data_IF_773445477976
#
_entry.id   IF_773445477976
#
_cell.length_a   1.000
_cell.length_b   1.000
_cell.length_c   1.000
_cell.angle_alpha   90.00
_cell.angle_beta   90.00
_cell.angle_gamma   90.00
#
_symmetry.space_group_name_H-M   'P 1'
#
loop_
_entity.id
_entity.type
_entity.pdbx_description
1 polymer ?
#
# COMPACT_ATOMS: atom_id res chain seq x y z
N UNK A 1 -11.60 -2.50 -1.41
CA UNK A 1 -10.18 -2.94 -1.02
C UNK A 1 -10.33 -4.18 -0.29
N UNK A 2 -10.80 -4.48 0.54
CA UNK A 2 -11.15 -5.33 1.85
C UNK A 2 -11.93 -6.96 0.81
N UNK A 3 -12.91 -6.71 0.26
CA UNK A 3 -12.96 -7.76 -0.24
C UNK A 3 -12.46 -8.50 -1.39
N UNK A 4 -11.27 -7.59 -2.12
CA UNK A 4 -10.49 -8.49 -3.23
C UNK A 4 -9.79 -9.11 -2.54
N UNK A 5 -8.84 -8.31 -0.83
CA UNK A 5 -8.07 -9.16 -0.24
C UNK A 5 -8.81 -10.48 0.33
N UNK A 6 -10.43 -10.79 0.51
CA UNK A 6 -10.99 -11.75 1.05
C UNK A 6 -11.08 -12.62 -0.25
N UNK A 7 -11.09 -12.40 -1.43
CA UNK A 7 -10.99 -13.06 -2.44
C UNK A 7 -10.12 -13.66 -2.39
N UNK A 8 -8.64 -13.18 -2.56
CA UNK A 8 -7.47 -13.43 -2.69
C UNK A 8 -7.26 -14.12 -1.91
N UNK A 9 -7.17 -14.10 -0.38
CA UNK A 9 -7.30 -14.99 0.75
C UNK A 9 -7.21 -16.60 0.61
N UNK A 10 -8.30 -17.12 -0.54
CA UNK A 10 -8.87 -18.16 -0.58
C UNK A 10 -7.62 -19.09 -0.80
N UNK A 11 -7.36 -19.77 -0.76
CA UNK A 11 -6.90 -21.51 -1.47
C UNK A 11 -6.98 -21.43 -3.11
N UNK A 12 -6.22 -22.01 -3.82
CA UNK A 12 -6.68 -21.83 -5.83
C UNK A 12 -7.48 -23.42 -5.37
N UNK A 13 -6.59 -24.52 -4.72
CA UNK A 13 -6.78 -25.62 -4.74
C UNK A 13 -6.15 -26.46 -3.70
N UNK A 14 -6.77 -27.78 -3.77
CA UNK A 14 -5.83 -28.32 -2.56
C UNK A 14 -4.60 -28.11 -1.95
N UNK A 15 -3.99 -28.26 -3.05
CA UNK A 15 -2.11 -28.24 -3.44
C UNK A 15 -1.36 -26.69 -3.46
N UNK A 16 -3.15 -25.99 -3.90
CA UNK A 16 -2.27 -24.84 -4.44
C UNK A 16 -2.43 -23.64 -3.31
N UNK A 17 -1.50 -23.09 -2.57
CA UNK A 17 -2.22 -22.11 -1.55
C UNK A 17 -2.63 -20.76 -2.25
N UNK A 18 -2.99 -19.54 -1.26
CA UNK A 18 -3.76 -18.36 -1.76
C UNK A 18 -2.45 -17.28 -2.23
N UNK A 19 -3.19 -16.36 -3.05
CA UNK A 19 -2.33 -15.89 -3.90
C UNK A 19 -1.25 -14.54 -3.44
N UNK A 20 -1.98 -14.20 -2.62
CA UNK A 20 -0.68 -13.68 -1.60
C UNK A 20 0.25 -14.09 -0.82
N UNK A 21 0.43 -15.23 -0.38
CA UNK A 21 1.61 -16.30 0.44
C UNK A 21 2.83 -15.53 0.22
N UNK A 22 3.14 -15.71 1.20
CA UNK A 22 5.03 -15.02 1.09
C UNK A 22 5.22 -13.49 0.00
N UNK A 23 4.38 -12.85 -0.50
CA UNK A 23 4.23 -11.68 -1.31
C UNK A 23 4.76 -10.79 -0.74
N UNK A 24 5.77 -10.15 -1.56
CA UNK A 24 6.07 -8.52 -0.65
C UNK A 24 4.94 -7.71 -0.95
N UNK A 25 5.26 -6.44 0.01
CA UNK A 25 3.72 -5.57 -0.25
C UNK A 25 4.08 -4.33 0.23
N UNK A 26 4.35 -3.40 -0.40
CA UNK A 26 4.58 -2.09 -0.01
C UNK A 26 2.78 -1.02 -0.01
N UNK A 27 3.13 -0.29 1.02
CA UNK A 27 1.01 -0.14 1.70
C UNK A 27 1.67 1.61 1.29
N UNK A 28 1.09 2.70 0.94
CA UNK A 28 0.67 3.97 0.29
C UNK A 28 -0.66 4.22 -0.05
N UNK A 29 -1.39 5.67 0.61
CA UNK A 29 -2.72 5.68 0.20
C UNK A 29 -2.55 7.55 0.48
N UNK A 30 -3.74 7.98 -0.23
CA UNK A 30 -3.95 9.29 -0.40
C UNK A 30 -5.40 9.56 0.43
N UNK A 31 -5.51 10.72 1.26
CA UNK A 31 -7.07 11.36 1.37
C UNK A 31 -6.77 12.82 1.46
N UNK A 32 -8.08 13.42 1.19
CA UNK A 32 -8.80 14.74 1.61
C UNK A 32 -8.15 15.03 2.77
N UNK A 33 -8.78 14.23 3.79
CA UNK A 33 -8.13 14.88 5.02
C UNK A 33 -7.13 14.85 5.58
N UNK A 34 -6.26 15.31 6.45
CA UNK A 34 -5.10 15.14 7.28
C UNK A 34 -4.41 14.41 7.51
N UNK A 35 -4.82 13.23 8.04
CA UNK A 35 -5.00 12.12 8.27
C UNK A 35 -3.84 10.54 7.05
N UNK A 36 -4.36 11.36 5.91
CA UNK A 36 -3.80 10.90 4.88
C UNK A 36 -3.82 9.35 4.55
N UNK A 37 -4.80 8.78 5.37
CA UNK A 37 -5.26 7.34 5.00
C UNK A 37 -4.30 6.13 6.16
N UNK A 38 -3.28 7.08 7.26
CA UNK A 38 -2.70 6.28 8.18
C UNK A 38 -3.40 5.14 8.78
N UNK A 39 -4.59 5.55 9.27
CA UNK A 39 -5.22 4.31 10.39
C UNK A 39 -5.58 3.48 9.34
N UNK A 40 -6.30 3.65 8.12
CA UNK A 40 -6.61 2.79 7.65
C UNK A 40 -5.42 1.54 6.88
N UNK A 41 -4.00 1.80 6.75
CA UNK A 41 -2.75 0.97 6.47
C UNK A 41 -2.76 0.76 7.45
N UNK A 42 -2.50 0.75 8.86
CA UNK A 42 -2.73 0.40 9.98
C UNK A 42 -3.23 -0.83 10.07
N UNK A 43 -4.83 -0.84 10.08
CA UNK A 43 -5.68 -1.94 9.91
C UNK A 43 -5.35 -2.73 8.56
N UNK A 44 -5.06 -2.54 7.21
CA UNK A 44 -4.18 -3.44 6.62
C UNK A 44 -3.18 -4.20 6.68
N UNK A 45 -2.13 -3.62 7.34
CA UNK A 45 -0.59 -3.97 8.12
C UNK A 45 -1.52 -5.69 8.33
N UNK A 46 -2.30 -5.21 9.78
CA UNK A 46 -2.61 -6.47 11.05
C UNK A 46 -3.19 -7.59 9.67
N UNK A 47 -4.18 -7.16 8.63
CA UNK A 47 -5.03 -7.96 7.46
C UNK A 47 -3.73 -8.92 6.58
N UNK A 48 -3.10 -8.33 6.37
CA UNK A 48 -2.16 -8.71 5.05
C UNK A 48 -0.51 -9.71 6.31
N UNK A 49 -0.69 -9.26 7.27
CA UNK A 49 -0.04 -10.29 8.37
C UNK A 49 -0.60 -11.70 8.51
N UNK A 50 -2.04 -11.80 8.45
CA UNK A 50 -2.75 -13.17 8.75
C UNK A 50 -2.48 -13.76 7.52
N UNK A 51 -2.02 -13.32 6.44
CA UNK A 51 -1.97 -13.88 5.02
C UNK A 51 -1.23 -13.94 4.79
N UNK A 52 0.05 -14.52 5.78
CA UNK A 52 1.85 -15.03 5.46
C UNK A 52 2.17 -13.90 4.54
N UNK A 53 2.09 -12.63 4.06
CA UNK A 53 2.80 -11.65 3.52
C UNK A 53 3.86 -11.10 3.91
N UNK A 54 5.07 -10.40 3.25
CA UNK A 54 6.01 -10.23 3.93
C UNK A 54 5.85 -8.22 3.57
N UNK A 55 5.13 -7.63 4.49
CA UNK A 55 4.51 -6.76 4.65
C UNK A 55 5.94 -5.14 4.50
N UNK A 56 6.27 -4.64 3.86
CA UNK A 56 7.14 -3.68 3.80
C UNK A 56 6.90 -2.53 4.93
N UNK A 57 7.26 -2.61 6.47
CA UNK A 57 7.05 -1.25 7.18
C UNK A 57 7.68 0.10 7.26
N UNK A 58 8.44 -0.03 6.64
CA UNK A 58 9.25 0.89 6.28
C UNK A 58 10.57 1.31 4.85
N UNK A 59 9.79 2.36 4.14
CA UNK A 59 8.65 3.97 4.73
C UNK A 59 7.34 3.69 4.12
N UNK A 60 6.80 4.11 5.26
CA UNK A 60 5.26 4.38 4.67
C UNK A 60 4.44 5.28 4.21
N UNK A 61 4.03 5.33 2.81
CA UNK A 61 3.74 6.68 2.37
C UNK A 61 2.23 6.79 2.75
N UNK A 62 1.74 8.33 3.63
CA UNK A 62 0.59 9.02 3.71
C UNK A 62 0.68 10.28 3.36
N UNK A 63 -0.26 10.34 2.17
CA UNK A 63 -0.86 11.82 1.33
C UNK A 63 -1.57 12.10 2.00
N UNK A 64 -1.46 13.35 2.95
CA UNK A 64 -2.72 14.06 2.75
C UNK A 64 -3.26 15.20 2.10
N UNK A 65 -4.32 15.65 2.61
CA UNK A 65 -4.73 17.08 1.42
C UNK A 65 -4.94 16.61 0.27
N UNK A 66 -5.29 16.01 -0.38
CA UNK A 66 -5.24 14.71 -1.37
C UNK A 66 -5.25 16.32 -3.04
N UNK A 67 -6.54 16.87 -2.26
CA UNK A 67 -7.31 18.51 -3.60
C UNK A 67 -5.74 19.37 -3.55
N UNK A 68 -4.96 19.60 -2.54
CA UNK A 68 -3.93 20.39 -2.85
C UNK A 68 -3.00 19.79 -3.79
N UNK A 69 -3.06 18.39 -4.21
CA UNK A 69 -2.32 17.75 -4.85
C UNK A 69 -2.49 17.35 -6.21
N UNK A 70 -3.38 18.12 -6.67
CA UNK A 70 -3.68 18.44 -8.16
C UNK A 70 -3.52 19.50 -9.15
N UNK A 71 -3.21 19.21 -9.76
CA UNK A 71 -3.06 20.34 -10.91
C UNK A 71 -4.48 21.39 -11.25
N UNK A 72 -4.74 21.98 -11.95
CA UNK A 72 -5.75 23.21 -12.76
C UNK A 72 -6.92 22.52 -12.86
N UNK A 73 -6.56 21.25 -13.75
CA UNK A 73 -7.13 19.84 -14.53
C UNK A 73 -8.27 19.20 -13.27
N UNK A 74 -7.76 18.91 -12.13
CA UNK A 74 -7.67 18.29 -10.93
C UNK A 74 -6.92 17.14 -11.24
N UNK A 75 -6.22 16.77 -11.80
CA UNK A 75 -5.70 15.96 -12.05
C UNK A 75 -4.15 15.52 -11.25
N UNK A 76 -4.11 14.03 -10.37
CA UNK A 76 -2.96 14.06 -9.46
C UNK A 76 -1.52 14.36 -10.20
N UNK A 77 -1.07 15.41 -9.43
CA UNK A 77 0.09 15.90 -9.81
C UNK A 77 1.52 15.17 -8.71
N UNK A 78 0.96 15.12 -7.63
CA UNK A 78 1.89 14.58 -6.52
C UNK A 78 2.61 15.36 -6.55
N UNK A 79 2.50 17.14 -6.30
CA UNK A 79 3.39 18.14 -6.33
C UNK A 79 4.43 18.34 -5.38
N UNK A 80 4.72 17.96 -3.75
CA UNK A 80 4.93 17.81 -2.95
C UNK A 80 5.26 16.57 -2.22
N UNK A 81 4.55 15.22 -2.73
CA UNK A 81 4.90 14.42 -2.50
C UNK A 81 5.20 12.96 -3.40
N UNK A 82 6.00 13.58 -4.57
CA UNK A 82 6.71 12.57 -5.45
C UNK A 82 7.88 12.11 -4.82
N UNK A 83 8.90 12.90 -4.41
CA UNK A 83 9.89 12.54 -3.77
C UNK A 83 9.76 11.47 -2.73
N UNK A 84 8.65 11.44 -2.06
CA UNK A 84 8.50 10.74 -0.97
C UNK A 84 7.93 9.23 -1.47
N UNK A 85 7.37 9.48 -2.64
CA UNK A 85 7.07 8.01 -4.02
C UNK A 85 8.07 6.97 -4.04
N UNK A 86 8.80 8.42 -4.75
CA UNK A 86 10.26 7.69 -5.25
C UNK A 86 10.72 6.56 -4.31
N UNK A 87 11.47 7.33 -2.89
CA UNK A 87 11.90 7.25 -1.48
C UNK A 87 11.61 5.67 -1.28
N UNK A 88 9.86 5.19 -1.60
CA UNK A 88 9.14 4.24 -1.25
C UNK A 88 9.34 3.27 -2.08
N UNK A 89 9.21 3.47 -3.63
CA UNK A 89 9.40 2.55 -4.43
C UNK A 89 10.68 1.86 -4.38
N UNK A 90 11.82 2.76 -4.75
CA UNK A 90 13.21 2.79 -4.29
C UNK A 90 13.64 1.82 -3.17
N UNK A 91 12.87 1.89 -1.79
CA UNK A 91 13.11 1.11 -0.54
C UNK A 91 12.50 -0.20 -0.58
N UNK A 92 11.51 -0.13 -1.41
CA UNK A 92 10.49 -1.84 -2.13
C UNK A 92 11.32 -2.09 -2.64
N UNK A 93 12.03 -1.74 -3.71
CA UNK A 93 12.95 -2.60 -4.54
C UNK A 93 13.99 -3.31 -3.67
N UNK A 94 14.88 -2.24 -2.96
CA UNK A 94 15.69 -3.43 -1.91
C UNK A 94 15.36 -4.23 -0.88
N UNK A 95 13.83 -3.74 -0.57
CA UNK A 95 13.09 -4.91 0.30
C UNK A 95 12.63 -6.11 -0.11
N UNK A 96 12.60 -6.49 -2.23
CA UNK A 96 12.50 -7.34 -2.79
C UNK A 96 13.80 -8.42 -2.39
N UNK A 97 15.34 -7.60 -2.36
CA UNK A 97 16.17 -8.42 -2.73
C UNK A 97 16.97 -8.96 -1.20
N UNK A 98 16.03 -9.06 0.24
CA UNK A 98 15.60 -9.24 1.30
C UNK A 98 15.40 -10.97 1.83
#
# INVERSE_FOLDING_TARGET
>A
MKNLIDWLSRPISKEEKQVLSRKPIAISGISTGMGGTGIAQDLLVMLLSMLNTKVMNFPRLVIPNAAQQTDENGRLKLTTSQPYLEKQADAFLRFLSL
#
